data_IF_270954174819
#
_entry.id   IF_270954174819
#
_cell.length_a   1.000
_cell.length_b   1.000
_cell.length_c   1.000
_cell.angle_alpha   90.00
_cell.angle_beta   90.00
_cell.angle_gamma   90.00
#
_symmetry.space_group_name_H-M   'P 1'
#
loop_
_entity.id
_entity.type
_entity.pdbx_description
1 polymer ?
#
# COMPACT_ATOMS: atom_id res chain seq x y z
N UNK A 1 -17.21 -3.55 7.52
CA UNK A 1 -16.46 -4.40 6.49
C UNK A 1 -15.75 -4.86 6.87
N UNK A 2 -15.36 -6.19 6.69
CA UNK A 2 -14.12 -7.32 7.30
C UNK A 2 -13.72 -6.88 6.42
N UNK A 3 -12.07 -7.28 6.36
CA UNK A 3 -11.04 -7.05 5.66
C UNK A 3 -10.55 -7.31 4.34
N UNK A 4 -11.39 -9.19 4.69
CA UNK A 4 -11.27 -9.79 3.15
C UNK A 4 -12.19 -8.82 2.22
N UNK A 5 -13.46 -8.26 2.42
CA UNK A 5 -14.16 -7.53 1.59
C UNK A 5 -13.69 -6.56 0.97
N UNK A 6 -12.38 -5.75 1.63
CA UNK A 6 -11.38 -4.73 0.61
C UNK A 6 -10.46 -5.42 0.00
N UNK A 7 -9.79 -6.92 0.28
CA UNK A 7 -8.85 -7.47 -0.61
C UNK A 7 -9.70 -7.84 -1.97
N UNK A 8 -10.51 -8.16 -1.48
CA UNK A 8 -11.15 -8.93 -3.06
C UNK A 8 -11.99 -7.38 -3.66
N UNK A 9 -12.19 -6.40 -3.00
CA UNK A 9 -12.36 -5.19 -3.72
C UNK A 9 -11.42 -4.06 -4.71
N UNK A 10 -10.36 -4.49 -3.92
CA UNK A 10 -9.12 -4.04 -4.64
C UNK A 10 -7.79 -5.08 -5.00
N UNK A 11 -7.99 -5.66 -5.65
CA UNK A 11 -6.49 -6.82 -6.40
C UNK A 11 -6.07 -5.89 -6.59
N UNK A 12 -6.07 -5.35 -7.42
CA UNK A 12 -4.79 -4.55 -8.11
C UNK A 12 -4.07 -3.59 -6.82
N UNK A 13 -4.87 -3.34 -6.15
CA UNK A 13 -3.69 -2.69 -5.01
C UNK A 13 -3.09 -4.01 -3.69
N UNK A 14 -3.96 -4.97 -3.70
CA UNK A 14 -3.35 -6.36 -2.92
C UNK A 14 -2.38 -7.01 -3.82
N UNK A 15 -2.02 -7.49 -5.55
CA UNK A 15 -1.29 -7.58 -6.23
C UNK A 15 -0.29 -6.39 -6.27
N UNK A 16 -0.23 -5.58 -6.36
CA UNK A 16 0.95 -4.25 -5.79
C UNK A 16 1.93 -4.61 -4.61
N UNK A 17 1.04 -4.77 -3.77
CA UNK A 17 1.34 -4.84 -2.28
C UNK A 17 2.00 -6.21 -2.45
N UNK A 18 1.74 -7.35 -2.72
CA UNK A 18 2.16 -8.85 -2.70
C UNK A 18 3.19 -8.68 -3.77
N UNK A 19 3.72 -8.40 -4.87
CA UNK A 19 4.79 -7.84 -5.29
C UNK A 19 6.04 -7.46 -4.55
N UNK A 20 5.92 -7.05 -3.34
CA UNK A 20 6.85 -6.78 -2.64
C UNK A 20 6.42 -7.12 -1.52
N UNK A 21 7.83 -8.16 -1.28
CA UNK A 21 8.25 -9.07 -0.20
C UNK A 21 8.93 -7.84 1.21
N UNK A 22 7.46 -7.88 2.04
CA UNK A 22 7.41 -7.08 3.08
C UNK A 22 7.62 -7.97 4.12
N UNK A 23 8.33 -7.49 5.52
CA UNK A 23 8.89 -8.21 6.45
C UNK A 23 7.92 -7.37 7.69
N UNK A 24 6.92 -7.95 8.50
CA UNK A 24 6.03 -7.25 9.46
C UNK A 24 6.53 -7.77 10.03
N UNK A 25 6.25 -6.50 11.72
CA UNK A 25 5.56 -5.50 11.65
C UNK A 25 6.50 -4.52 11.00
N UNK A 26 6.06 -3.42 10.34
CA UNK A 26 6.41 -2.49 9.75
C UNK A 26 6.93 -1.05 10.71
N UNK A 27 7.24 -0.68 11.43
CA UNK A 27 7.28 0.06 12.85
C UNK A 27 7.65 1.63 12.27
N UNK A 28 7.64 2.17 11.00
CA UNK A 28 8.24 3.46 10.72
C UNK A 28 7.78 3.39 8.79
N UNK A 29 7.27 4.68 8.73
CA UNK A 29 7.38 5.01 7.16
C UNK A 29 8.73 4.63 6.37
N UNK A 30 10.04 5.35 7.23
CA UNK A 30 11.28 4.87 6.62
C UNK A 30 11.17 3.53 6.29
N UNK A 31 11.13 2.50 7.43
CA UNK A 31 11.37 1.24 6.85
C UNK A 31 10.55 0.74 5.75
N UNK A 32 9.03 1.28 5.65
CA UNK A 32 8.33 0.98 4.91
C UNK A 32 8.67 1.15 3.41
N UNK A 33 9.37 2.31 3.22
CA UNK A 33 9.86 3.14 2.28
C UNK A 33 11.40 2.04 1.37
N UNK A 34 11.87 1.93 2.30
CA UNK A 34 13.07 1.54 1.78
C UNK A 34 13.09 -0.51 1.96
N UNK A 35 11.59 -0.63 2.49
CA UNK A 35 11.23 -2.51 1.77
C UNK A 35 10.60 -2.57 0.75
N UNK A 36 9.74 -1.56 0.55
CA UNK A 36 9.51 -0.88 -0.71
C UNK A 36 10.46 -0.35 -2.41
N UNK A 37 11.37 -0.17 -1.98
CA UNK A 37 12.41 0.44 -2.88
C UNK A 37 13.19 -1.00 -3.57
N UNK A 38 13.70 -1.61 -2.31
CA UNK A 38 14.21 -3.02 -2.30
C UNK A 38 14.00 -3.95 -3.16
N UNK A 39 12.82 -3.86 -4.25
CA UNK A 39 12.82 -4.91 -5.31
C UNK A 39 12.70 -4.21 -6.40
N UNK A 40 12.06 -2.78 -6.18
CA UNK A 40 12.07 -2.06 -7.86
C UNK A 40 12.21 -0.89 -7.48
N UNK A 41 12.89 -0.04 -7.87
CA UNK A 41 12.39 1.85 -8.11
C UNK A 41 11.43 2.17 -8.82
N UNK A 42 10.18 0.88 -9.43
CA UNK A 42 9.31 1.28 -10.34
C UNK A 42 8.03 0.65 -9.96
N UNK A 43 6.96 1.35 -9.15
CA UNK A 43 6.07 0.16 -9.37
C UNK A 43 4.45 0.71 -10.21
N UNK A 44 3.95 -0.02 -10.76
CA UNK A 44 3.01 -0.10 -12.19
C UNK A 44 1.50 0.18 -11.36
N UNK A 45 0.81 1.09 -11.13
CA UNK A 45 0.04 1.47 -10.54
C UNK A 45 -1.37 2.02 -11.70
N UNK A 46 -2.17 0.75 -12.08
CA UNK A 46 -3.15 1.03 -13.15
C UNK A 46 -2.72 1.00 -13.94
N UNK A 47 -1.58 0.68 -14.56
CA UNK A 47 -1.01 0.88 -15.93
C UNK A 47 0.04 2.21 -16.26
N UNK A 48 -0.13 2.68 -15.05
CA UNK A 48 1.01 4.11 -15.08
C UNK A 48 2.08 3.72 -14.09
N UNK A 49 3.15 4.27 -14.53
CA UNK A 49 4.34 3.68 -13.72
C UNK A 49 4.82 5.04 -12.52
N UNK A 50 4.81 4.53 -11.58
CA UNK A 50 5.52 5.27 -11.14
C UNK A 50 6.88 5.37 -10.22
N UNK A 51 7.25 6.07 -9.84
CA UNK A 51 8.77 5.97 -8.60
C UNK A 51 8.41 5.13 -6.96
N UNK A 52 8.76 4.67 -6.57
CA UNK A 52 8.64 3.47 -6.17
C UNK A 52 8.65 4.34 -4.65
N UNK A 53 9.54 4.84 -4.22
CA UNK A 53 9.50 5.96 -3.19
C UNK A 53 8.89 7.06 -2.87
N UNK A 54 8.32 7.66 -3.93
CA UNK A 54 7.51 8.81 -4.36
C UNK A 54 5.66 8.05 -3.72
N UNK A 55 5.76 6.78 -4.31
CA UNK A 55 4.44 6.13 -4.22
C UNK A 55 4.39 5.77 -2.70
N UNK A 56 5.46 4.82 -1.85
CA UNK A 56 5.52 4.99 -0.73
C UNK A 56 5.41 6.32 -0.09
N UNK A 57 5.90 7.03 0.11
CA UNK A 57 5.95 8.55 0.23
C UNK A 57 4.44 9.17 0.82
N UNK A 58 3.79 8.61 -0.05
CA UNK A 58 2.34 8.99 0.29
C UNK A 58 1.48 8.52 1.49
N UNK A 59 1.58 7.58 2.14
CA UNK A 59 1.41 6.80 2.88
C UNK A 59 2.09 7.97 4.66
N UNK A 60 0.54 8.69 4.90
CA UNK A 60 1.16 9.11 6.30
C UNK A 60 1.81 8.90 7.53
N UNK A 61 2.17 9.29 8.24
CA UNK A 61 3.89 8.87 9.07
C UNK A 61 2.35 8.06 10.54
N UNK A 62 1.35 8.36 10.44
CA UNK A 62 0.30 8.04 11.70
C UNK A 62 -0.61 6.86 11.26
N UNK A 63 0.11 6.22 9.75
CA UNK A 63 -0.64 4.39 9.60
C UNK A 63 0.18 3.69 10.28
N UNK A 64 1.63 4.25 10.93
CA UNK A 64 2.37 2.94 11.53
C UNK A 64 2.22 2.53 12.58
N UNK A 65 2.34 1.92 13.42
CA UNK A 65 2.60 0.83 12.64
C UNK A 65 1.95 -0.02 11.87
N UNK A 66 2.46 -0.21 10.69
CA UNK A 66 1.99 -1.73 9.90
C UNK A 66 2.01 -3.21 10.13
N UNK A 67 0.99 -3.90 10.97
CA UNK A 67 0.95 -5.10 11.62
C UNK A 67 0.94 -6.35 10.82
N UNK A 68 0.38 -6.31 9.93
CA UNK A 68 0.47 -6.97 8.78
C UNK A 68 -0.05 -7.01 7.37
N UNK A 69 0.12 -7.52 6.87
CA UNK A 69 -0.28 -7.74 4.86
C UNK A 69 -1.76 -6.84 4.70
N UNK A 70 -2.59 -7.37 5.74
CA UNK A 70 -4.13 -7.22 5.93
C UNK A 70 -4.29 -5.70 6.50
N UNK A 71 -3.66 -5.34 7.35
CA UNK A 71 -2.93 -3.63 7.55
C UNK A 71 -3.01 -2.86 6.80
N UNK A 72 -2.04 -3.46 6.15
CA UNK A 72 -1.51 -2.52 5.07
C UNK A 72 -2.15 -1.83 4.25
N UNK A 73 -2.71 -3.81 3.67
CA UNK A 73 -3.76 -2.97 2.35
C UNK A 73 -5.01 -2.15 2.95
N UNK A 74 -5.26 -2.54 4.12
CA UNK A 74 -6.66 -1.75 4.48
C UNK A 74 -6.47 -0.03 4.75
N UNK A 75 -5.23 0.35 4.97
CA UNK A 75 -5.09 1.46 5.31
C UNK A 75 -4.49 1.94 3.57
N UNK A 76 -4.17 1.38 2.75
CA UNK A 76 -3.83 2.45 1.66
C UNK A 76 -5.04 2.18 0.61
N UNK A 77 -6.00 1.24 1.16
CA UNK A 77 -7.74 1.35 0.77
C UNK A 77 -8.36 2.43 0.91
N UNK A 78 -7.93 3.20 1.94
CA UNK A 78 -8.54 4.15 2.97
C UNK A 78 -8.27 5.33 2.40
N UNK A 79 -6.94 5.34 2.00
CA UNK A 79 -5.91 6.11 1.77
C UNK A 79 -6.38 6.88 0.15
N UNK A 80 -6.96 5.48 -0.70
CA UNK A 80 -6.71 6.08 -2.16
C UNK A 80 -8.62 6.39 -2.41
N UNK A 81 -8.99 5.93 -1.52
CA UNK A 81 -10.99 6.32 -0.79
C UNK A 81 -10.98 7.70 -0.73
N UNK A 82 -10.33 7.89 0.44
CA UNK A 82 -9.85 9.33 1.31
C UNK A 82 -10.01 10.34 0.05
N UNK A 83 -8.65 9.88 -1.08
CA UNK A 83 -8.17 11.51 -2.00
C UNK A 83 -9.05 11.07 -3.41
N UNK A 84 -9.93 10.24 -3.52
CA UNK A 84 -11.33 10.13 -4.50
C UNK A 84 -10.36 9.29 -5.59
N UNK A 85 -9.29 8.57 -5.34
CA UNK A 85 -8.55 7.93 -6.32
C UNK A 85 -9.36 6.12 -6.23
N UNK A 86 -10.26 6.20 -5.85
CA UNK A 86 -11.44 4.67 -5.56
C UNK A 86 -12.62 5.22 -5.50
N UNK A 87 -13.56 4.94 -6.38
CA UNK A 87 -15.17 5.22 -5.73
C UNK A 87 -15.43 4.19 -4.64
N UNK A 88 -16.08 5.68 -3.61
CA UNK A 88 -16.67 4.42 -2.45
C UNK A 88 -17.65 3.35 -3.08
N UNK A 89 -17.46 2.19 -3.44
CA UNK A 89 -18.14 1.24 -4.51
C UNK A 89 -19.60 0.94 -3.38
#
# INVERSE_FOLDING_TARGET
MKANDLLDRYPDIAELLRRQSFSYPINTKADFIEQMVAVSDTVVFRGVPYDTRFGAGLLPDFFFPLASEEDLVTKVAELLISRGLVPLG
#
